data_IF_569841922366
#
_entry.id   IF_569841922366
#
_cell.length_a   1.000
_cell.length_b   1.000
_cell.length_c   1.000
_cell.angle_alpha   90.00
_cell.angle_beta   90.00
_cell.angle_gamma   90.00
#
_symmetry.space_group_name_H-M   'P 1'
#
loop_
_entity.id
_entity.type
_entity.pdbx_description
1 polymer ?
#
# COMPACT_ATOMS: atom_id res chain seq x y z
N UNK A 1 63.79 3.43 -24.83
CA UNK A 1 63.26 2.46 -23.93
C UNK A 1 64.02 2.92 -22.66
N UNK A 2 63.32 3.27 -21.75
CA UNK A 2 62.42 2.42 -21.11
C UNK A 2 60.89 3.60 -20.85
N UNK A 3 59.88 3.01 -21.04
CA UNK A 3 58.49 3.35 -20.43
C UNK A 3 58.88 2.80 -19.17
N UNK A 4 58.33 3.76 -18.21
CA UNK A 4 57.75 2.76 -16.90
C UNK A 4 56.65 4.09 -16.37
N UNK A 5 55.46 4.16 -16.58
CA UNK A 5 54.89 2.98 -15.89
C UNK A 5 54.49 3.65 -14.62
N UNK A 6 53.71 4.22 -14.02
CA UNK A 6 53.30 4.03 -12.71
C UNK A 6 51.59 4.57 -12.66
N UNK A 7 50.51 3.51 -11.90
CA UNK A 7 49.29 3.57 -12.56
C UNK A 7 48.15 4.46 -11.47
N UNK A 8 47.63 5.40 -12.21
CA UNK A 8 46.83 6.10 -11.40
C UNK A 8 45.52 5.33 -10.74
N UNK A 9 45.86 5.78 -9.16
CA UNK A 9 45.09 5.05 -8.46
C UNK A 9 43.77 5.76 -8.24
N UNK A 10 42.77 4.43 -8.87
CA UNK A 10 41.25 4.94 -8.72
C UNK A 10 41.23 4.89 -7.03
N UNK A 11 39.97 5.87 -6.82
CA UNK A 11 39.99 6.37 -4.99
C UNK A 11 38.93 4.84 -5.22
N UNK A 12 39.17 3.59 -4.55
CA UNK A 12 38.49 2.64 -4.24
C UNK A 12 37.18 3.48 -3.19
N UNK A 13 35.88 3.49 -3.70
CA UNK A 13 34.83 3.70 -3.22
C UNK A 13 34.78 2.23 -2.01
N UNK A 14 34.54 3.20 -0.59
CA UNK A 14 34.20 2.36 0.89
C UNK A 14 32.64 1.49 0.24
N UNK A 15 32.82 0.11 -0.06
CA UNK A 15 31.77 -0.75 0.16
C UNK A 15 31.12 -0.33 1.40
N UNK A 16 30.11 0.07 1.45
CA UNK A 16 29.23 0.37 2.02
C UNK A 16 28.52 -0.73 2.57
N UNK A 17 28.62 -1.61 3.26
CA UNK A 17 27.15 -2.95 3.44
C UNK A 17 26.11 -2.05 3.39
N UNK A 18 25.51 -2.41 2.08
CA UNK A 18 24.48 -2.31 1.93
C UNK A 18 23.29 -3.14 2.78
N UNK A 19 23.31 -2.91 4.16
CA UNK A 19 22.03 -3.79 4.76
C UNK A 19 21.03 -3.41 4.22
N UNK A 20 20.52 -4.23 3.18
CA UNK A 20 19.27 -4.12 2.52
C UNK A 20 18.57 -4.81 3.89
N UNK A 21 17.60 -3.90 4.49
CA UNK A 21 16.87 -4.16 5.37
C UNK A 21 15.81 -5.34 5.14
N UNK A 22 16.46 -6.64 5.32
CA UNK A 22 15.55 -7.88 5.26
C UNK A 22 14.27 -7.62 6.01
N UNK A 23 13.18 -6.82 5.33
CA UNK A 23 11.81 -6.37 6.17
C UNK A 23 11.33 -7.87 6.38
N UNK A 24 11.43 -8.21 7.68
CA UNK A 24 10.84 -9.40 8.03
C UNK A 24 9.50 -9.41 8.25
N UNK A 25 8.68 -9.69 7.54
CA UNK A 25 7.26 -9.96 7.05
C UNK A 25 6.89 -10.97 8.43
N UNK A 26 6.36 -10.70 9.37
CA UNK A 26 6.09 -11.62 10.56
C UNK A 26 4.76 -12.52 10.20
N UNK A 27 4.62 -13.72 10.54
CA UNK A 27 3.79 -14.61 10.76
C UNK A 27 2.78 -14.21 10.40
N UNK A 28 1.71 -12.97 11.15
CA UNK A 28 0.76 -12.33 11.37
C UNK A 28 0.28 -11.65 10.25
N UNK A 29 1.18 -11.24 9.61
CA UNK A 29 1.22 -10.39 8.22
C UNK A 29 1.62 -11.32 6.96
N UNK A 30 1.84 -12.23 7.37
CA UNK A 30 1.76 -13.44 6.20
C UNK A 30 -0.15 -13.95 6.25
N UNK A 31 -0.42 -14.01 7.44
CA UNK A 31 -1.60 -14.82 7.75
C UNK A 31 -2.52 -13.61 7.37
N UNK A 32 -2.43 -11.99 7.45
CA UNK A 32 -3.78 -11.20 6.87
C UNK A 32 -3.73 -11.47 5.13
N UNK A 33 -2.13 -11.38 4.59
CA UNK A 33 -2.15 -11.31 3.25
C UNK A 33 -2.33 -12.69 2.55
N UNK A 34 -2.54 -13.33 2.92
CA UNK A 34 -2.68 -14.73 2.96
C UNK A 34 -4.70 -14.62 2.47
N UNK A 35 -4.86 -14.00 2.95
CA UNK A 35 -6.92 -13.44 3.29
C UNK A 35 -7.30 -12.76 2.00
N UNK A 36 -5.85 -11.99 1.66
CA UNK A 36 -6.22 -10.68 0.37
C UNK A 36 -6.25 -11.08 -0.38
N UNK A 37 -5.48 -12.63 -0.68
CA UNK A 37 -5.38 -13.27 -2.57
C UNK A 37 -6.78 -13.05 -3.57
N UNK A 38 -7.86 -12.89 -3.06
CA UNK A 38 -9.09 -13.05 -3.55
C UNK A 38 -9.18 -11.34 -3.80
N UNK A 39 -8.79 -10.41 -3.09
CA UNK A 39 -8.55 -9.04 -3.82
C UNK A 39 -7.31 -8.92 -5.13
N UNK A 40 -6.41 -9.89 -4.91
CA UNK A 40 -5.15 -9.29 -5.61
C UNK A 40 -4.78 -10.27 -6.70
N UNK A 41 -5.74 -10.68 -7.78
CA UNK A 41 -5.59 -11.62 -8.22
C UNK A 41 -4.67 -12.43 -9.17
N UNK A 42 -3.70 -11.75 -9.58
CA UNK A 42 -2.75 -11.61 -10.62
C UNK A 42 -1.03 -11.34 -9.61
N UNK A 43 -0.10 -11.97 -10.02
CA UNK A 43 1.36 -12.23 -9.76
C UNK A 43 2.08 -10.64 -9.90
N UNK A 44 1.70 -9.66 -10.68
CA UNK A 44 2.02 -8.60 -11.07
C UNK A 44 1.32 -7.58 -9.94
N UNK A 45 0.27 -7.75 -9.71
CA UNK A 45 -0.54 -7.24 -8.93
C UNK A 45 0.20 -7.54 -7.51
N UNK A 46 0.16 -8.78 -6.75
CA UNK A 46 1.17 -9.20 -5.61
C UNK A 46 2.48 -9.22 -5.25
N UNK A 47 3.31 -8.65 -6.06
CA UNK A 47 4.69 -8.08 -6.50
C UNK A 47 4.49 -6.51 -5.68
N UNK A 48 3.39 -5.87 -6.79
CA UNK A 48 2.89 -4.18 -6.38
C UNK A 48 2.76 -4.33 -4.69
N UNK A 49 1.69 -4.97 -4.61
CA UNK A 49 1.17 -5.08 -3.05
C UNK A 49 2.10 -4.51 -1.83
N UNK A 50 3.16 -6.32 -2.38
CA UNK A 50 4.64 -6.13 -1.47
C UNK A 50 5.20 -4.91 -1.31
N UNK A 51 5.96 -4.76 -2.55
CA UNK A 51 6.59 -3.15 -3.13
C UNK A 51 5.58 -2.03 -2.13
N UNK A 52 4.26 -1.75 -2.44
CA UNK A 52 3.82 -0.54 -1.37
C UNK A 52 3.48 -0.95 -0.49
N UNK A 53 3.78 -1.95 0.03
CA UNK A 53 3.79 -1.94 1.52
C UNK A 53 4.54 -1.72 2.18
N UNK A 54 6.27 -2.35 1.88
CA UNK A 54 7.23 -2.40 2.20
C UNK A 54 7.51 -0.57 2.14
N UNK A 55 7.28 0.11 0.98
CA UNK A 55 7.54 1.61 0.90
C UNK A 55 7.07 2.51 2.03
N UNK A 56 5.81 1.78 2.23
CA UNK A 56 4.81 2.33 3.55
C UNK A 56 5.33 2.41 4.66
N UNK A 57 5.87 0.93 4.77
CA UNK A 57 6.23 0.84 6.49
C UNK A 57 7.10 1.27 6.63
N UNK A 58 7.94 1.66 5.70
CA UNK A 58 9.67 1.82 5.59
C UNK A 58 9.76 3.70 6.17
N UNK A 59 8.39 3.88 5.22
CA UNK A 59 8.43 5.30 5.11
C UNK A 59 7.51 6.21 6.52
N UNK A 60 6.88 5.32 7.00
CA UNK A 60 6.34 5.42 8.04
C UNK A 60 7.32 5.61 9.61
N UNK A 61 7.99 4.22 9.40
CA UNK A 61 9.03 4.25 9.92
C UNK A 61 9.99 4.98 10.69
N UNK A 62 10.77 5.22 9.17
CA UNK A 62 11.85 6.91 9.13
C UNK A 62 10.91 8.19 9.55
N UNK A 63 9.58 8.35 9.46
CA UNK A 63 8.69 9.60 9.77
C UNK A 63 8.76 9.38 11.46
N UNK A 64 8.65 8.32 12.23
CA UNK A 64 8.47 8.52 13.29
C UNK A 64 9.93 8.14 14.02
N UNK A 65 10.86 7.47 13.58
CA UNK A 65 12.02 7.06 14.03
C UNK A 65 12.31 5.86 15.42
N UNK A 66 11.06 5.14 15.25
CA UNK A 66 10.87 3.96 16.17
C UNK A 66 10.60 2.57 15.53
N UNK A 67 11.38 1.68 15.47
CA UNK A 67 10.46 0.33 15.22
C UNK A 67 9.34 -0.15 15.84
N UNK A 68 8.43 -0.20 15.43
CA UNK A 68 7.16 -0.79 16.05
C UNK A 68 7.24 -1.56 17.34
N UNK A 69 6.90 -1.32 18.41
CA UNK A 69 6.95 -2.09 19.71
C UNK A 69 6.17 -3.19 19.48
N UNK A 70 5.80 -4.75 19.70
CA UNK A 70 5.40 -5.58 19.61
C UNK A 70 3.52 -5.59 20.04
N UNK A 71 3.91 -4.61 20.69
CA UNK A 71 2.45 -4.21 21.10
C UNK A 71 1.97 -3.14 21.33
N UNK A 72 2.29 -2.05 20.38
CA UNK A 72 1.58 -0.87 19.89
C UNK A 72 0.53 -1.06 19.18
N UNK A 73 0.12 0.20 19.18
CA UNK A 73 -1.14 -0.02 18.75
C UNK A 73 -0.64 -0.03 16.89
N UNK A 74 0.48 0.73 16.56
CA UNK A 74 0.72 0.46 15.54
C UNK A 74 1.27 -0.33 14.62
N UNK A 75 1.83 -1.73 15.15
CA UNK A 75 2.02 -2.82 15.14
C UNK A 75 0.40 -3.59 14.99
N UNK A 76 -0.77 -3.00 14.85
CA UNK A 76 -2.19 -3.63 14.71
C UNK A 76 -2.79 -2.68 13.48
N UNK A 77 -1.88 -1.99 13.06
CA UNK A 77 -2.47 -0.97 12.15
C UNK A 77 -1.98 -1.92 10.95
N UNK A 78 -1.40 -2.81 10.23
CA UNK A 78 -0.80 -3.52 9.24
C UNK A 78 -1.99 -4.14 8.46
N UNK A 79 -3.09 -4.98 9.15
CA UNK A 79 -3.89 -5.24 8.93
C UNK A 79 -4.80 -4.30 7.55
N UNK A 80 -4.88 -3.11 8.41
CA UNK A 80 -5.88 -1.77 7.65
C UNK A 80 -4.83 -1.28 6.44
N UNK A 81 -3.79 -1.27 6.69
CA UNK A 81 -3.00 -0.87 5.58
C UNK A 81 -3.04 -1.80 4.17
N UNK A 82 -2.68 -3.30 4.82
CA UNK A 82 -2.74 -3.97 3.52
C UNK A 82 -4.41 -3.79 3.15
N UNK A 83 -4.86 -4.31 3.57
CA UNK A 83 -6.93 -3.97 3.23
C UNK A 83 -6.82 -2.96 2.31
N UNK A 84 -6.51 -1.89 2.41
CA UNK A 84 -6.51 -0.78 1.36
C UNK A 84 -6.06 -0.91 0.24
N UNK A 85 -4.43 -1.25 0.89
CA UNK A 85 -3.50 -1.45 -0.49
C UNK A 85 -4.22 -2.48 -1.46
N UNK A 86 -5.31 -3.65 -0.90
CA UNK A 86 -5.26 -4.80 -1.83
C UNK A 86 -6.63 -4.03 -2.55
N UNK A 87 -7.40 -3.65 -1.85
CA UNK A 87 -8.39 -2.79 -2.33
C UNK A 87 -8.15 -1.80 -3.46
N UNK A 88 -6.83 -1.10 -3.69
CA UNK A 88 -6.22 0.13 -4.39
C UNK A 88 -5.40 -0.43 -5.65
N UNK A 89 -5.09 -2.04 -5.12
CA UNK A 89 -4.26 -2.38 -6.71
C UNK A 89 -5.80 -3.46 -7.05
N UNK A 90 -6.25 -3.98 -6.65
CA UNK A 90 -7.70 -4.70 -7.13
C UNK A 90 -8.29 -3.89 -7.80
N UNK A 91 -8.90 -3.04 -7.11
CA UNK A 91 -10.04 -2.59 -7.76
C UNK A 91 -10.20 -0.81 -7.67
N UNK A 92 -9.07 -0.35 -8.31
CA UNK A 92 -8.95 1.33 -8.43
C UNK A 92 -10.23 2.17 -8.54
N UNK A 93 -10.99 1.83 -9.48
CA UNK A 93 -11.75 2.58 -10.09
C UNK A 93 -12.98 2.49 -8.20
N UNK A 94 -13.16 1.74 -7.53
CA UNK A 94 -13.96 1.56 -6.43
C UNK A 94 -13.10 2.57 -5.25
N UNK A 95 -12.02 2.66 -5.45
CA UNK A 95 -11.08 3.67 -4.36
C UNK A 95 -11.59 5.23 -4.12
N UNK A 96 -11.99 5.56 -5.60
CA UNK A 96 -11.95 6.64 -5.33
C UNK A 96 -13.47 7.32 -5.06
N UNK A 97 -14.18 6.49 -4.50
CA UNK A 97 -15.81 6.62 -4.25
C UNK A 97 -15.44 5.75 -2.69
N UNK A 98 -14.58 5.03 -2.40
CA UNK A 98 -14.34 4.47 -1.15
C UNK A 98 -14.05 5.19 -0.25
N UNK A 99 -12.16 5.42 -0.72
CA UNK A 99 -11.31 5.92 0.71
C UNK A 99 -12.21 7.18 0.90
N UNK A 100 -12.35 8.17 0.13
CA UNK A 100 -13.40 9.31 0.78
C UNK A 100 -14.71 9.31 1.91
N UNK A 101 -15.38 8.19 1.36
CA UNK A 101 -16.61 7.71 2.82
C UNK A 101 -15.53 7.30 4.03
N UNK A 102 -14.36 6.45 3.51
CA UNK A 102 -13.86 6.10 4.64
C UNK A 102 -13.03 6.84 5.45
N UNK A 103 -12.46 7.88 4.81
CA UNK A 103 -11.87 9.32 5.45
C UNK A 103 -12.83 10.18 6.24
N UNK A 104 -13.99 9.89 5.57
CA UNK A 104 -15.32 10.87 6.75
C UNK A 104 -15.58 10.22 7.72
N UNK A 105 -16.43 8.79 7.27
CA UNK A 105 -16.60 7.77 8.79
C UNK A 105 -15.77 7.90 9.82
N UNK A 106 -14.10 7.75 9.36
CA UNK A 106 -13.34 7.43 10.41
C UNK A 106 -13.37 9.28 11.52
N UNK A 107 -13.14 9.92 10.52
CA UNK A 107 -13.07 11.35 11.18
C UNK A 107 -14.43 11.45 11.90
N UNK A 108 -15.59 10.83 11.91
CA UNK A 108 -16.44 11.22 12.66
C UNK A 108 -16.80 10.08 13.47
N UNK A 109 -15.41 9.27 13.80
CA UNK A 109 -15.53 8.33 14.66
C UNK A 109 -16.65 7.26 14.49
N UNK A 110 -17.23 7.12 13.22
CA UNK A 110 -18.12 6.13 12.74
C UNK A 110 -17.54 4.56 12.40
N UNK A 111 -18.20 3.91 12.54
CA UNK A 111 -17.98 2.31 12.16
C UNK A 111 -17.35 2.28 10.54
N UNK A 112 -16.11 2.08 10.32
CA UNK A 112 -15.58 2.00 9.14
C UNK A 112 -15.93 0.43 8.64
N UNK A 113 -15.93 -0.94 9.43
CA UNK A 113 -15.99 -2.10 9.24
C UNK A 113 -17.15 -2.33 8.48
N UNK A 114 -18.22 -1.47 9.54
CA UNK A 114 -20.03 -1.45 8.55
C UNK A 114 -20.00 -0.59 7.17
N UNK A 115 -19.52 0.12 7.03
CA UNK A 115 -19.36 1.06 6.17
C UNK A 115 -18.88 -0.17 4.73
N UNK A 116 -17.77 -0.51 5.00
CA UNK A 116 -16.92 -1.80 4.23
C UNK A 116 -18.11 -2.93 3.95
N UNK A 117 -18.77 -3.35 4.43
CA UNK A 117 -19.94 -4.35 4.46
C UNK A 117 -20.74 -3.66 3.47
N UNK A 118 -21.15 -2.62 3.78
CA UNK A 118 -22.37 -2.09 2.55
C UNK A 118 -21.47 -1.45 1.87
N UNK A 119 -20.73 -1.37 1.21
CA UNK A 119 -19.70 -0.27 0.17
C UNK A 119 -20.76 -0.09 -1.03
N UNK A 120 -21.37 -0.65 -1.35
CA UNK A 120 -22.81 -0.77 -2.54
C UNK A 120 -23.45 0.08 -1.98
N UNK A 121 -24.19 0.42 -0.91
CA UNK A 121 -24.58 1.67 -0.85
C UNK A 121 -24.17 2.74 -1.27
N UNK A 122 -22.67 2.93 -1.38
CA UNK A 122 -22.16 4.33 -1.93
C UNK A 122 -22.64 4.86 -3.23
N UNK A 123 -22.65 3.22 -4.19
CA UNK A 123 -23.05 3.45 -5.50
C UNK A 123 -23.86 2.21 -5.83
N UNK A 124 -24.84 1.65 -5.82
CA UNK A 124 -25.98 0.49 -6.16
C UNK A 124 -25.72 0.22 -7.45
N UNK A 125 -25.58 0.81 -8.77
CA UNK A 125 -25.22 0.75 -10.06
C UNK A 125 -24.27 0.25 -10.24
N UNK A 126 -23.10 0.31 -9.46
CA UNK A 126 -21.24 0.05 -9.91
C UNK A 126 -21.27 -1.37 -9.57
N UNK A 127 -21.11 -1.99 -10.61
CA UNK A 127 -20.88 -3.47 -10.59
C UNK A 127 -19.44 -3.97 -10.06
N UNK A 128 -18.66 -2.71 -9.85
CA UNK A 128 -16.94 -2.85 -9.54
C UNK A 128 -17.14 -3.12 -7.99
N UNK A 129 -17.88 -2.08 -7.37
CA UNK A 129 -18.63 -2.07 -6.09
C UNK A 129 -19.27 -3.66 -5.25
N UNK A 130 -20.28 -4.13 -6.10
CA UNK A 130 -20.89 -5.21 -5.98
C UNK A 130 -19.70 -6.62 -5.95
N UNK A 131 -18.96 -6.35 -6.93
CA UNK A 131 -17.61 -7.42 -7.20
C UNK A 131 -16.80 -6.68 -5.58
N UNK A 132 -16.00 -5.86 -5.24
CA UNK A 132 -15.71 -5.58 -4.19
C UNK A 132 -16.08 -5.97 -2.94
N UNK A 133 -17.30 -5.71 -2.93
CA UNK A 133 -18.32 -5.88 -1.74
C UNK A 133 -18.20 -7.27 -1.09
N UNK A 134 -18.88 -8.15 -2.56
CA UNK A 134 -18.61 -10.01 -2.26
C UNK A 134 -17.59 -10.18 -1.80
N UNK A 135 -16.21 -9.53 -2.32
CA UNK A 135 -15.03 -10.20 -2.11
C UNK A 135 -14.47 -10.01 -0.12
N UNK A 136 -15.18 -8.92 -0.29
CA UNK A 136 -14.78 -8.29 1.42
C UNK A 136 -15.82 -8.71 2.23
N UNK A 137 -16.80 -9.44 2.25
CA UNK A 137 -17.81 -9.70 3.08
C UNK A 137 -17.02 -10.78 4.07
N UNK A 138 -16.08 -12.02 2.51
CA UNK A 138 -16.02 -12.90 3.76
C UNK A 138 -14.67 -12.81 4.27
N UNK A 139 -14.03 -11.88 3.67
CA UNK A 139 -12.75 -11.36 4.58
C UNK A 139 -13.00 -10.10 5.81
N UNK A 140 -13.83 -9.77 6.05
CA UNK A 140 -14.18 -8.72 6.65
C UNK A 140 -14.64 -9.38 8.45
N UNK A 141 -15.62 -10.93 7.90
CA UNK A 141 -16.03 -11.68 8.95
C UNK A 141 -14.38 -12.07 9.63
N UNK A 142 -13.36 -12.35 8.68
CA UNK A 142 -12.48 -13.07 9.67
C UNK A 142 -11.69 -12.14 10.28
N UNK A 143 -10.95 -10.59 9.93
CA UNK A 143 -9.86 -9.63 9.90
C UNK A 143 -11.01 -8.41 10.83
N UNK A 144 -11.70 -8.21 11.53
CA UNK A 144 -12.86 -7.26 11.34
C UNK A 144 -12.16 -6.84 12.73
N UNK A 145 -11.95 -7.95 13.41
CA UNK A 145 -11.07 -7.50 14.92
C UNK A 145 -10.04 -6.43 14.39
N UNK A 146 -9.06 -6.81 13.34
CA UNK A 146 -7.81 -6.64 13.75
C UNK A 146 -7.88 -4.68 13.13
N UNK A 147 -8.89 -4.40 12.81
CA UNK A 147 -9.10 -3.46 11.81
C UNK A 147 -9.65 -2.01 12.95
N UNK A 148 -8.74 -1.45 13.57
CA UNK A 148 -9.30 -0.51 13.81
C UNK A 148 -9.75 0.90 13.46
N UNK A 149 -10.49 1.79 13.84
CA UNK A 149 -11.25 3.02 12.93
C UNK A 149 -10.00 3.93 12.85
N UNK A 150 -9.29 4.36 13.82
CA UNK A 150 -8.10 4.77 13.83
C UNK A 150 -7.24 4.37 12.65
N UNK A 151 -6.97 3.69 11.98
CA UNK A 151 -6.08 2.94 11.33
C UNK A 151 -6.54 3.80 9.76
N UNK A 152 -7.82 3.94 9.64
CA UNK A 152 -8.32 4.12 8.82
C UNK A 152 -8.68 5.80 8.56
N UNK A 153 -8.54 6.39 9.45
CA UNK A 153 -8.01 7.92 9.66
C UNK A 153 -6.80 8.19 9.38
N UNK A 154 -5.58 7.52 9.67
CA UNK A 154 -4.89 7.31 9.35
C UNK A 154 -3.90 7.35 8.01
N UNK A 155 -4.09 6.20 7.72
CA UNK A 155 -3.76 5.06 6.65
C UNK A 155 -4.54 5.86 5.08
N UNK A 156 -5.54 6.02 5.06
CA UNK A 156 -6.67 6.02 4.07
C UNK A 156 -5.64 7.54 3.34
N UNK A 157 -5.22 8.43 3.55
CA UNK A 157 -4.82 9.51 3.12
C UNK A 157 -3.38 9.32 2.80
N UNK A 158 -3.01 8.41 3.35
CA UNK A 158 -1.54 7.93 2.92
C UNK A 158 -1.64 6.91 1.71
N UNK A 159 -2.26 5.95 1.82
CA UNK A 159 -3.12 5.02 0.77
C UNK A 159 -3.36 5.41 -0.37
N UNK A 160 -4.27 6.55 -0.45
CA UNK A 160 -5.06 7.44 -1.67
C UNK A 160 -4.15 8.38 -2.29
N UNK A 161 -2.84 8.39 -1.89
CA UNK A 161 -1.95 9.05 -2.74
C UNK A 161 -1.21 8.21 -3.93
N UNK A 162 -1.17 6.68 -3.60
CA UNK A 162 -0.27 5.69 -4.65
C UNK A 162 -1.84 5.99 -5.91
N UNK A 163 -1.15 6.18 -6.87
CA UNK A 163 -2.12 6.33 -8.39
C UNK A 163 -1.34 5.38 -8.29
N UNK A 164 -2.03 4.35 -9.36
CA UNK A 164 -1.85 2.90 -9.92
C UNK A 164 -2.60 3.67 -11.37
N UNK A 165 -2.15 4.10 -12.08
CA UNK A 165 -2.17 4.19 -13.78
C UNK A 165 -1.83 3.04 -14.36
N UNK A 166 -3.33 2.31 -14.43
CA UNK A 166 -3.88 1.36 -15.49
C UNK A 166 -2.62 1.60 -17.02
N UNK A 167 -1.48 1.26 -16.76
CA UNK A 167 -0.85 1.36 -17.92
C UNK A 167 -1.25 0.45 -18.97
N UNK A 168 -2.65 0.80 -20.13
CA UNK A 168 -3.24 0.72 -20.97
C UNK A 168 -2.84 0.89 -22.22
N UNK A 169 -1.56 1.11 -22.63
CA UNK A 169 -0.37 1.07 -23.24
C UNK A 169 0.73 1.04 -23.03
N UNK A 170 1.25 0.29 -23.68
CA UNK A 170 1.69 -0.73 -24.95
C UNK A 170 2.76 -2.31 -24.69
N UNK A 171 2.04 -2.67 -25.44
CA UNK A 171 2.50 -3.95 -26.61
C UNK A 171 3.19 -2.84 -27.05
N UNK A 172 4.85 -2.47 -27.04
CA UNK A 172 5.49 -2.49 -27.79
C UNK A 172 6.76 -1.64 -27.19
N UNK A 173 8.11 -2.45 -26.98
CA UNK A 173 9.35 -2.13 -26.61
C UNK A 173 9.36 -2.23 -25.00
N UNK A 174 10.25 -3.10 -24.89
CA UNK A 174 11.55 -3.12 -24.14
C UNK A 174 11.31 -2.23 -22.95
N UNK A 175 11.64 -2.33 -21.33
CA UNK A 175 12.70 -2.32 -20.67
C UNK A 175 12.17 -0.82 -20.13
N UNK A 176 11.21 -0.61 -18.93
CA UNK A 176 12.14 0.08 -18.07
C UNK A 176 10.89 -0.26 -16.16
N UNK A 177 11.55 -0.37 -15.07
CA UNK A 177 11.19 -0.63 -14.28
C UNK A 177 10.27 0.10 -13.47
N UNK A 178 8.82 -0.01 -13.16
CA UNK A 178 7.83 0.83 -12.50
C UNK A 178 8.52 0.68 -11.19
N UNK A 179 8.59 2.26 -11.11
CA UNK A 179 8.76 2.96 -10.11
C UNK A 179 7.12 3.19 -9.56
N UNK A 180 6.84 2.93 -8.76
CA UNK A 180 5.76 3.23 -7.93
C UNK A 180 5.52 4.91 -7.60
N UNK A 181 4.97 5.54 -9.01
CA UNK A 181 4.63 7.15 -9.18
C UNK A 181 3.38 7.48 -8.02
N UNK A 182 4.35 8.52 -7.05
CA UNK A 182 3.62 9.06 -5.91
C UNK A 182 3.26 10.32 -6.55
N UNK A 183 1.46 10.31 -7.11
CA UNK A 183 1.52 11.53 -7.81
C UNK A 183 1.31 12.38 -6.78
N UNK A 184 1.76 13.56 -6.85
CA UNK A 184 1.45 14.61 -5.93
C UNK A 184 0.51 15.60 -6.36
N UNK A 185 -0.60 15.39 -5.45
CA UNK A 185 -1.79 15.84 -5.61
C UNK A 185 -1.38 17.65 -4.95
N UNK A 186 -1.76 18.12 -6.17
CA UNK A 186 -1.06 20.09 -5.80
C UNK A 186 -2.61 20.50 -5.20
N UNK A 187 -2.83 20.67 -3.86
CA UNK A 187 -4.05 20.87 -3.30
C UNK A 187 -3.92 22.58 -3.36
N UNK A 188 -4.85 22.79 -4.78
CA UNK A 188 -5.23 24.36 -4.78
C UNK A 188 -5.99 24.63 -3.71
N UNK A 189 -5.61 25.30 -2.75
CA UNK A 189 -6.38 25.99 -1.94
C UNK A 189 -7.14 27.95 -2.73
N UNK A 190 -8.49 27.21 -2.40
CA UNK A 190 -8.32 29.09 -3.19
C UNK A 190 -10.33 28.91 -2.16
N UNK A 191 -9.61 29.75 -1.19
CA UNK A 191 -11.12 30.81 -0.83
C UNK A 191 -10.36 31.56 1.14
#
# INVERSE_FOLDING_TARGET
>A
MPESDLPSAAPSLPDAPHTTPTSSITPEEEAVAALLFPLIPTPRAARRFVACYEELMNGDRAATGAAPAKDDARGQDHAAVMLLLAVRIGAPEVTELLFPALARTAARREDCVALLRRCTALAPRMAALGMVQSLLAPLLAQMADRLPDAAFERWVPRVSRYSFGTDRSTRLSGQAGARCGRTAFRAASAA
#
